data_IF_657156946120
#
_entry.id   IF_657156946120
#
_cell.length_a   1.000
_cell.length_b   1.000
_cell.length_c   1.000
_cell.angle_alpha   90.00
_cell.angle_beta   90.00
_cell.angle_gamma   90.00
#
_symmetry.space_group_name_H-M   'P 1'
#
loop_
_entity.id
_entity.type
_entity.pdbx_description
1 polymer ?
#
# COMPACT_ATOMS: atom_id res chain seq x y z
N UNK A 1 -5.33 1.79 10.67
CA UNK A 1 -4.11 1.64 9.42
C UNK A 1 -3.04 1.02 9.34
N UNK A 2 -2.72 0.23 8.47
CA UNK A 2 -1.85 -0.34 8.50
C UNK A 2 -1.03 -0.65 6.68
N UNK A 3 0.49 -1.34 6.54
CA UNK A 3 0.95 -1.07 5.74
C UNK A 3 1.37 -2.21 4.64
N UNK A 4 1.29 -2.41 3.76
CA UNK A 4 1.75 -3.62 2.81
C UNK A 4 2.96 -3.32 2.29
N UNK A 5 4.50 -4.03 2.48
CA UNK A 5 5.65 -3.54 1.82
C UNK A 5 5.63 -5.29 0.89
N UNK A 6 7.08 -5.09 0.21
CA UNK A 6 7.60 -6.10 -1.19
C UNK A 6 9.11 -5.76 -0.60
N UNK A 7 9.68 -6.93 0.12
CA UNK A 7 11.41 -6.77 0.16
C UNK A 7 11.72 -7.83 -0.15
N UNK A 8 11.11 -8.43 -1.15
CA UNK A 8 11.60 -9.82 -1.50
C UNK A 8 10.00 -10.76 -1.36
N UNK A 9 9.76 -10.87 -0.11
CA UNK A 9 8.64 -11.55 0.31
C UNK A 9 7.24 -10.28 0.61
N UNK A 10 5.99 -10.50 0.43
CA UNK A 10 4.93 -9.39 0.91
C UNK A 10 4.93 -9.10 2.67
N UNK A 11 4.86 -8.34 3.03
CA UNK A 11 5.02 -8.10 4.61
C UNK A 11 3.57 -7.26 4.88
N UNK A 12 2.86 -7.72 5.63
CA UNK A 12 1.80 -6.67 6.35
C UNK A 12 2.30 -6.42 7.59
N UNK A 13 1.80 -5.26 8.22
CA UNK A 13 2.17 -4.85 9.35
C UNK A 13 0.96 -3.60 10.21
N UNK A 14 0.20 -3.98 10.96
CA UNK A 14 -0.89 -2.83 11.54
C UNK A 14 0.16 -2.04 11.94
N UNK A 15 0.08 -0.52 11.58
CA UNK A 15 0.51 0.89 12.73
C UNK A 15 -0.26 0.45 13.93
N UNK A 16 0.98 0.31 15.07
CA UNK A 16 0.35 0.19 16.20
C UNK A 16 -1.12 1.10 16.69
N UNK A 17 -0.53 2.52 17.18
CA UNK A 17 -0.69 3.64 17.57
C UNK A 17 -2.17 3.60 16.40
N UNK A 18 -2.14 4.03 15.37
CA UNK A 18 -3.37 3.97 14.78
C UNK A 18 -4.67 2.93 14.46
N UNK A 19 -4.20 1.41 14.60
CA UNK A 19 -4.97 0.03 14.61
C UNK A 19 -5.43 0.60 15.70
N UNK A 20 -5.30 1.11 17.29
CA UNK A 20 -5.97 0.91 18.59
C UNK A 20 -6.55 1.81 18.56
N UNK A 21 -6.28 3.09 17.94
CA UNK A 21 -7.45 4.33 17.60
C UNK A 21 -8.30 3.57 17.01
N UNK A 22 -8.34 3.62 15.67
CA UNK A 22 -9.50 2.54 14.93
C UNK A 22 -10.24 1.45 15.66
N UNK A 23 -9.91 1.29 16.26
CA UNK A 23 -10.57 -0.20 17.33
C UNK A 23 -11.71 0.53 18.01
N UNK A 24 -10.72 1.48 18.77
CA UNK A 24 -12.35 2.68 19.52
C UNK A 24 -12.86 3.11 19.13
N UNK A 25 -12.73 3.51 17.88
CA UNK A 25 -13.91 4.14 17.18
C UNK A 25 -14.78 2.79 15.88
N UNK A 26 -14.89 2.05 16.52
CA UNK A 26 -15.69 0.94 15.65
C UNK A 26 -14.86 0.01 15.11
N UNK A 27 -13.40 0.18 14.25
CA UNK A 27 -12.71 -0.56 13.50
C UNK A 27 -12.78 -1.92 14.12
N UNK A 28 -13.01 -2.97 12.77
CA UNK A 28 -12.69 -4.72 13.34
C UNK A 28 -11.63 -4.65 12.32
N UNK A 29 -10.03 -5.63 12.81
CA UNK A 29 -9.24 -5.93 11.89
C UNK A 29 -9.78 -6.80 11.35
N UNK A 30 -9.06 -7.37 10.13
CA UNK A 30 -9.60 -8.64 9.21
C UNK A 30 -9.40 -9.63 10.12
N UNK A 31 -9.82 -10.70 9.80
CA UNK A 31 -10.38 -11.73 10.60
C UNK A 31 -8.52 -13.04 10.27
N UNK A 32 -7.96 -12.66 8.78
CA UNK A 32 -6.88 -13.08 8.29
C UNK A 32 -5.54 -12.27 9.34
N UNK A 33 -5.75 -11.05 9.98
CA UNK A 33 -4.97 -10.18 10.28
C UNK A 33 -5.36 -10.28 11.94
N UNK A 34 -5.51 -10.99 12.67
CA UNK A 34 -6.16 -10.61 14.20
C UNK A 34 -5.39 -10.39 15.30
N UNK A 35 -3.86 -10.61 15.14
CA UNK A 35 -2.25 -10.07 15.76
C UNK A 35 -1.88 -8.99 15.29
N UNK A 36 -2.66 -7.80 16.16
CA UNK A 36 -2.15 -6.86 15.71
C UNK A 36 -0.45 -6.08 15.89
N UNK A 37 0.20 -6.70 16.77
CA UNK A 37 1.27 -6.74 16.94
C UNK A 37 2.27 -7.39 16.12
N UNK A 38 2.12 -7.84 15.18
CA UNK A 38 2.40 -9.13 14.01
C UNK A 38 2.80 -8.66 12.96
N UNK A 39 4.06 -9.19 12.34
CA UNK A 39 4.39 -8.90 10.78
C UNK A 39 3.88 -10.14 9.91
N UNK A 40 3.10 -10.37 9.21
CA UNK A 40 2.66 -11.04 8.55
C UNK A 40 3.69 -10.96 6.99
N UNK A 41 3.79 -12.08 7.04
CA UNK A 41 5.49 -12.75 5.95
C UNK A 41 4.68 -13.38 4.90
N UNK A 42 4.74 -13.43 3.22
CA UNK A 42 4.30 -14.84 2.68
C UNK A 42 5.14 -14.21 1.09
N UNK A 43 5.61 -15.21 0.42
CA UNK A 43 6.35 -14.98 -0.76
C UNK A 43 5.21 -14.81 -2.03
N UNK A 44 3.93 -15.11 -1.60
CA UNK A 44 2.43 -14.47 -2.23
C UNK A 44 1.84 -13.52 -1.79
N UNK A 45 1.13 -12.38 -2.57
CA UNK A 45 0.13 -11.57 -1.94
C UNK A 45 -0.90 -12.60 -0.94
N UNK A 46 -1.35 -11.92 0.11
CA UNK A 46 -2.19 -12.09 0.53
C UNK A 46 -3.83 -11.96 -0.06
N UNK A 47 -4.59 -12.74 -0.19
CA UNK A 47 -5.35 -13.65 -0.38
C UNK A 47 -6.95 -12.05 -0.51
N UNK A 48 -6.88 -11.43 0.70
CA UNK A 48 -7.67 -10.56 1.09
C UNK A 48 -7.17 -8.84 0.30
N UNK A 49 -6.06 -9.00 -0.34
CA UNK A 49 -5.43 -7.93 -1.16
C UNK A 49 -5.53 -8.25 -2.72
N UNK A 50 -5.02 -10.02 -2.65
CA UNK A 50 -5.42 -10.32 -4.33
C UNK A 50 -6.91 -10.36 -4.68
N UNK A 51 -7.68 -10.26 -3.85
CA UNK A 51 -9.23 -10.05 -4.01
C UNK A 51 -10.12 -8.65 -4.58
N UNK A 52 -8.88 -7.94 -4.64
CA UNK A 52 -9.12 -6.36 -5.48
C UNK A 52 -8.68 -6.05 -6.63
N UNK A 53 -7.57 -7.10 -7.09
CA UNK A 53 -7.22 -6.91 -8.79
C UNK A 53 -7.82 -7.73 -9.18
N UNK A 54 -7.61 -6.95 -10.76
CA UNK A 54 -8.36 -7.76 -11.95
C UNK A 54 -7.79 -9.09 -12.08
N UNK A 55 -8.57 -10.23 -12.59
CA UNK A 55 -7.89 -11.45 -12.69
C UNK A 55 -7.15 -11.68 -13.64
N UNK A 56 -6.19 -12.18 -13.27
CA UNK A 56 -5.12 -12.48 -14.14
C UNK A 56 -5.25 -13.31 -15.81
N UNK A 57 -6.61 -14.12 -15.73
CA UNK A 57 -7.03 -15.21 -17.19
C UNK A 57 -8.04 -13.92 -17.80
N UNK A 58 -8.65 -12.37 -17.42
CA UNK A 58 -9.40 -12.21 -18.13
C UNK A 58 -8.93 -11.18 -19.37
N UNK A 59 -9.75 -11.57 -20.16
CA UNK A 59 -9.38 -11.66 -21.80
C UNK A 59 -8.99 -9.86 -22.08
N UNK A 60 -9.40 -8.66 -21.44
CA UNK A 60 -9.06 -7.52 -21.58
C UNK A 60 -7.75 -7.21 -20.08
N UNK A 61 -7.27 -8.03 -19.84
CA UNK A 61 -5.94 -8.01 -18.82
C UNK A 61 -4.90 -6.72 -19.56
N UNK A 62 -4.46 -6.98 -20.70
CA UNK A 62 -3.71 -6.17 -21.03
C UNK A 62 -4.52 -4.53 -21.39
N UNK A 63 -5.51 -4.37 -21.29
CA UNK A 63 -5.92 -3.15 -21.91
C UNK A 63 -5.84 -2.49 -20.25
N UNK A 64 -6.45 -2.86 -18.78
CA UNK A 64 -5.93 -3.19 -17.71
C UNK A 64 -4.88 -2.33 -17.64
N UNK A 65 -3.57 -3.38 -17.77
CA UNK A 65 -2.22 -2.91 -17.48
C UNK A 65 -1.61 -1.42 -18.45
N UNK A 66 -2.09 -1.54 -19.32
CA UNK A 66 -1.96 -0.32 -20.48
C UNK A 66 -2.85 0.96 -19.67
N UNK A 67 -3.75 0.74 -18.85
CA UNK A 67 -4.19 1.75 -18.71
C UNK A 67 -3.52 2.45 -17.27
N UNK A 68 -2.72 1.21 -16.80
CA UNK A 68 -1.81 1.74 -14.97
C UNK A 68 -0.21 1.74 -16.11
N UNK A 69 0.21 1.78 -17.27
CA UNK A 69 1.03 1.62 -17.51
C UNK A 69 2.15 0.74 -17.29
N UNK A 70 1.30 -0.18 -16.73
CA UNK A 70 2.39 -2.25 -17.08
C UNK A 70 2.40 -2.51 -18.37
N UNK A 71 3.53 -2.75 -18.47
CA UNK A 71 4.28 -4.28 -19.40
C UNK A 71 3.16 -5.44 -19.07
N UNK A 72 3.67 -5.86 -17.83
CA UNK A 72 3.58 -7.13 -17.44
C UNK A 72 2.84 -7.51 -15.86
N UNK A 73 1.94 -8.38 -16.06
CA UNK A 73 1.23 -8.60 -14.73
C UNK A 73 1.33 -8.74 -13.46
N UNK A 74 1.81 -7.45 -12.62
CA UNK A 74 2.52 -7.22 -11.61
C UNK A 74 1.58 -6.86 -10.37
N UNK A 75 1.04 -7.61 -9.47
CA UNK A 75 0.21 -7.55 -8.21
C UNK A 75 0.56 -6.11 -7.84
N UNK A 76 1.59 -6.47 -7.17
CA UNK A 76 1.87 -4.87 -6.30
C UNK A 76 1.84 -3.75 -6.77
N UNK A 77 2.43 -3.56 -8.03
CA UNK A 77 2.50 -2.28 -9.13
C UNK A 77 0.78 -2.19 -8.89
N UNK A 78 0.16 -3.28 -9.92
CA UNK A 78 -1.42 -2.65 -9.67
C UNK A 78 -2.23 -2.34 -8.84
N UNK A 79 -1.71 -2.81 -7.02
CA UNK A 79 -2.25 -2.22 -5.99
C UNK A 79 -1.83 -0.59 -5.75
N UNK A 80 -0.36 -0.17 -6.55
CA UNK A 80 -0.06 0.55 -6.12
C UNK A 80 -0.90 1.84 -6.98
N UNK A 81 -1.04 1.38 -7.92
CA UNK A 81 -1.77 2.32 -9.19
C UNK A 81 -3.27 2.21 -9.52
N UNK A 82 -3.71 1.19 -9.12
CA UNK A 82 -5.57 1.31 -8.82
C UNK A 82 -5.59 1.82 -7.28
N UNK A 83 -4.97 1.52 -6.35
CA UNK A 83 -5.53 2.31 -5.15
C UNK A 83 -6.09 0.62 -4.13
N UNK A 84 -6.62 -0.35 -5.05
CA UNK A 84 -7.40 -1.55 -4.87
C UNK A 84 -8.66 -1.15 -4.44
N UNK A 85 -9.45 0.21 -4.62
CA UNK A 85 -10.83 -0.02 -4.18
C UNK A 85 -11.52 -0.33 -4.61
N UNK A 86 -12.58 -1.05 -3.73
CA UNK A 86 -13.50 -1.61 -4.69
C UNK A 86 -15.02 -0.48 -4.49
N UNK A 87 -16.01 -0.48 -4.62
CA UNK A 87 -17.72 0.36 -4.73
C UNK A 87 -17.84 -0.64 -3.65
N UNK A 88 -17.58 -1.58 -2.87
CA UNK A 88 -18.71 -1.95 -2.17
C UNK A 88 -18.02 -2.19 -0.67
N UNK A 89 -16.46 -1.51 -0.19
CA UNK A 89 -16.02 -1.42 0.75
C UNK A 89 -15.02 0.30 0.69
N UNK A 90 -14.34 0.91 1.66
CA UNK A 90 -13.86 1.63 1.96
C UNK A 90 -12.27 1.37 2.27
N UNK A 91 -11.73 0.20 1.88
CA UNK A 91 -10.61 -0.52 1.58
C UNK A 91 -9.66 0.23 0.54
N UNK A 92 -8.81 1.10 0.80
CA UNK A 92 -7.96 1.85 0.02
C UNK A 92 -6.14 1.79 0.36
N UNK A 93 -5.44 1.40 -0.23
CA UNK A 93 -3.96 1.70 -1.06
C UNK A 93 -3.45 3.15 -1.16
N UNK A 94 -3.06 3.90 -0.25
CA UNK A 94 -2.36 5.02 -0.20
C UNK A 94 -0.99 4.47 -0.31
N UNK A 95 -0.30 5.12 -1.53
CA UNK A 95 1.07 5.35 -1.62
C UNK A 95 1.50 6.08 -0.76
N UNK A 96 2.30 5.52 0.35
CA UNK A 96 3.42 7.15 1.58
C UNK A 96 3.75 7.74 0.08
N UNK A 97 3.39 9.23 0.11
CA UNK A 97 3.77 10.39 -0.53
C UNK A 97 5.14 10.33 0.40
N UNK A 98 6.58 10.15 -0.20
CA UNK A 98 7.56 10.15 0.21
C UNK A 98 7.84 11.80 0.24
N UNK A 99 7.83 12.17 1.34
CA UNK A 99 7.67 14.18 1.35
C UNK A 99 9.06 14.20 0.20
N UNK A 100 9.35 14.60 -1.00
CA UNK A 100 10.63 14.87 -1.29
C UNK A 100 11.14 16.06 0.11
N UNK A 101 12.15 15.34 0.79
CA UNK A 101 13.00 16.51 1.56
C UNK A 101 12.81 17.82 1.22
N UNK A 102 12.04 18.60 1.79
CA UNK A 102 12.52 20.14 1.78
C UNK A 102 14.29 20.30 1.60
N UNK A 103 13.96 20.75 0.40
CA UNK A 103 15.92 21.53 0.15
C UNK A 103 16.07 22.26 0.89
N UNK A 104 16.74 21.61 1.84
CA UNK A 104 17.48 22.42 3.02
C UNK A 104 17.86 23.79 2.50
N UNK A 105 17.76 24.75 2.45
CA UNK A 105 17.92 26.11 2.09
C UNK A 105 19.25 26.07 3.17
N UNK A 106 20.81 25.91 2.37
CA UNK A 106 21.45 26.63 3.48
C UNK A 106 22.20 27.86 2.68
N UNK A 107 21.02 28.91 3.47
CA UNK A 107 21.66 30.10 3.69
C UNK A 107 22.61 30.24 4.90
N UNK A 108 23.62 31.28 4.88
CA UNK A 108 24.71 31.13 5.92
C UNK A 108 25.63 31.66 4.91
N UNK A 109 25.79 33.37 4.49
CA UNK A 109 26.17 34.37 5.02
C UNK A 109 27.60 34.14 5.29
N UNK A 110 28.86 34.96 4.93
CA UNK A 110 29.55 36.33 4.87
C UNK A 110 29.77 36.95 4.36
N UNK A 111 30.21 38.11 5.20
CA UNK A 111 30.68 39.58 5.03
C UNK A 111 31.75 39.21 4.56
N UNK A 112 32.54 40.63 3.93
CA UNK A 112 33.51 41.03 3.91
C UNK A 112 34.56 40.57 2.51
N UNK A 113 34.23 41.35 1.63
CA UNK A 113 35.68 42.67 1.38
C UNK A 113 34.99 43.86 0.58
#
# INVERSE_FOLDING_TARGET
MGQLAKNGEYEFRYYEKEIREAIKEGFEPFFCFRELDKVYTDTVLFPVFASRLPDRKRKDIDKILQKYGLKEFDEYELLKKSGARLPIDNLEFIVPHMAKEPAFALGGENRDE
#
